data_IF_498061293382
#
_entry.id   IF_498061293382
#
_cell.length_a   1.000
_cell.length_b   1.000
_cell.length_c   1.000
_cell.angle_alpha   90.00
_cell.angle_beta   90.00
_cell.angle_gamma   90.00
#
_symmetry.space_group_name_H-M   'P 1'
#
loop_
_entity.id
_entity.type
_entity.pdbx_description
1 polymer ?
#
# COMPACT_ATOMS: atom_id res chain seq x y z
N UNK A 1 -5.01 16.29 -0.39
CA UNK A 1 -4.67 14.67 -1.05
C UNK A 1 -3.14 14.49 -0.79
N UNK A 2 -2.86 13.84 -0.31
CA UNK A 2 -1.53 13.46 -0.53
C UNK A 2 -0.83 13.15 -2.19
N UNK A 3 -1.15 13.18 -2.77
CA UNK A 3 -0.48 13.35 -4.49
C UNK A 3 -0.76 14.77 -4.73
N UNK A 4 -1.57 15.70 -4.05
CA UNK A 4 -0.84 16.88 -4.36
C UNK A 4 0.40 17.74 -3.33
N UNK A 5 0.61 17.55 -2.76
CA UNK A 5 1.79 17.37 -2.15
C UNK A 5 3.53 16.93 -2.73
N UNK A 6 3.70 18.28 -3.31
CA UNK A 6 4.82 17.91 -4.27
C UNK A 6 6.29 17.28 -3.29
N UNK A 7 5.93 17.65 -2.56
CA UNK A 7 7.24 16.97 -1.47
C UNK A 7 7.36 15.67 -1.18
N UNK A 8 5.95 14.92 -1.52
CA UNK A 8 5.48 13.40 -1.41
C UNK A 8 5.70 12.73 -2.50
N UNK A 9 5.65 13.27 -3.85
CA UNK A 9 5.56 12.83 -5.18
C UNK A 9 6.99 11.97 -5.35
N UNK A 10 7.77 12.29 -4.76
CA UNK A 10 8.72 11.36 -5.21
C UNK A 10 8.80 10.05 -4.29
N UNK A 11 8.12 9.93 -3.62
CA UNK A 11 8.21 9.00 -2.42
C UNK A 11 7.00 8.07 -3.11
N UNK A 12 5.65 8.26 -3.64
CA UNK A 12 4.67 7.95 -4.06
C UNK A 12 4.51 7.09 -5.11
N UNK A 13 5.95 6.82 -5.84
CA UNK A 13 5.92 6.02 -7.02
C UNK A 13 5.07 4.43 -7.12
N UNK A 14 5.17 3.95 -5.92
CA UNK A 14 4.53 2.79 -5.78
C UNK A 14 3.55 3.05 -4.80
N UNK A 15 2.11 3.08 -5.06
CA UNK A 15 1.26 2.92 -3.43
C UNK A 15 0.09 1.91 -3.91
N UNK A 16 -0.35 1.31 -2.41
CA UNK A 16 -1.09 0.06 -2.70
C UNK A 16 -2.77 1.19 -1.46
N UNK A 17 -3.74 0.97 -2.42
CA UNK A 17 -4.55 1.29 -2.15
C UNK A 17 -5.86 0.40 -1.60
N UNK A 18 -6.31 0.33 -0.02
CA UNK A 18 -6.94 -0.66 0.40
C UNK A 18 -8.41 -0.17 0.35
N UNK A 19 -9.33 -0.78 -0.75
CA UNK A 19 -10.43 -0.46 -0.78
C UNK A 19 -11.84 -1.37 -0.60
N UNK A 20 -12.56 -1.42 -0.13
CA UNK A 20 -14.03 -1.80 0.75
C UNK A 20 -14.25 -3.50 0.02
N UNK A 21 -14.26 -3.22 -1.27
CA UNK A 21 -14.75 -3.92 -2.18
C UNK A 21 -14.45 -4.03 -3.85
N UNK A 22 -14.20 -5.54 -4.30
CA UNK A 22 -13.86 -5.67 -5.80
C UNK A 22 -14.60 -4.70 -6.63
N UNK A 23 -15.58 -4.01 -6.49
CA UNK A 23 -16.31 -3.34 -6.87
C UNK A 23 -15.76 -2.16 -7.11
N UNK A 24 -15.23 -1.40 -5.99
CA UNK A 24 -15.01 -0.59 -5.45
C UNK A 24 -13.65 -0.11 -6.33
N UNK A 25 -12.83 -1.44 -6.08
CA UNK A 25 -11.43 -2.06 -6.99
C UNK A 25 -11.61 -1.26 -8.55
N UNK A 26 -13.17 -2.09 -8.98
CA UNK A 26 -12.74 -2.24 -10.67
C UNK A 26 -13.36 -0.43 -10.93
N UNK A 27 -14.24 0.43 -9.71
CA UNK A 27 -14.62 1.46 -9.74
C UNK A 27 -13.49 2.80 -10.18
N UNK A 28 -12.94 2.38 -9.11
CA UNK A 28 -11.35 3.00 -8.95
C UNK A 28 -10.88 3.44 -9.89
N UNK A 29 -9.96 1.76 -10.57
CA UNK A 29 -9.62 1.43 -11.99
C UNK A 29 -9.95 2.61 -13.08
N UNK A 30 -10.94 2.38 -13.20
CA UNK A 30 -11.90 3.14 -14.52
C UNK A 30 -11.65 4.85 -13.90
N UNK A 31 -11.95 5.33 -13.38
CA UNK A 31 -11.98 6.71 -12.44
C UNK A 31 -10.53 7.11 -12.30
N UNK A 32 -9.46 6.40 -12.32
CA UNK A 32 -8.22 6.85 -12.45
C UNK A 32 -7.68 7.33 -13.69
N UNK A 33 -8.23 6.36 -14.55
CA UNK A 33 -8.35 6.90 -16.11
C UNK A 33 -9.17 8.03 -16.99
N UNK A 34 -9.58 8.51 -16.12
CA UNK A 34 -10.68 9.30 -16.92
C UNK A 34 -9.76 10.90 -17.28
N UNK A 35 -10.04 11.44 -18.64
CA UNK A 35 -9.36 12.82 -18.56
C UNK A 35 -9.18 14.13 -17.79
N UNK A 36 -10.35 13.77 -16.74
CA UNK A 36 -10.39 14.90 -15.45
C UNK A 36 -9.11 14.16 -14.47
N UNK A 37 -8.45 13.17 -14.35
CA UNK A 37 -7.19 12.49 -13.63
C UNK A 37 -6.37 12.68 -14.20
N UNK A 38 -6.33 13.35 -15.50
CA UNK A 38 -4.57 13.09 -16.01
C UNK A 38 -3.28 12.81 -15.42
N UNK A 39 -3.41 13.26 -13.74
CA UNK A 39 -1.94 13.36 -12.79
C UNK A 39 -1.61 11.74 -13.16
N UNK A 40 -3.21 10.80 -13.05
CA UNK A 40 -2.17 9.28 -13.14
C UNK A 40 -2.34 9.10 -13.85
N UNK A 41 -2.42 9.65 -14.93
CA UNK A 41 -1.68 8.67 -16.80
C UNK A 41 -0.45 8.29 -16.94
N UNK A 42 0.48 8.46 -15.93
CA UNK A 42 2.00 8.35 -15.70
C UNK A 42 1.89 6.40 -14.65
N UNK A 43 0.69 6.53 -14.13
CA UNK A 43 0.54 5.58 -12.93
C UNK A 43 -0.06 4.34 -13.84
N UNK A 44 0.98 3.07 -13.90
CA UNK A 44 0.11 1.51 -14.20
C UNK A 44 -0.60 1.44 -12.96
N UNK A 45 -2.00 0.99 -13.18
CA UNK A 45 -3.37 1.06 -12.33
C UNK A 45 -3.44 -0.22 -12.50
N UNK A 46 -2.94 -1.76 -11.61
CA UNK A 46 -3.33 -2.96 -11.08
C UNK A 46 -4.66 -2.93 -9.95
N UNK A 47 -5.73 -3.80 -10.80
CA UNK A 47 -6.48 -4.11 -9.59
C UNK A 47 -6.13 -5.31 -9.33
N UNK A 48 -5.51 -5.79 -7.83
CA UNK A 48 -5.38 -7.03 -7.23
C UNK A 48 -6.61 -7.76 -6.32
N UNK A 49 -7.92 -7.69 -6.94
CA UNK A 49 -9.09 -8.25 -6.05
C UNK A 49 -9.58 -8.88 -7.28
N UNK A 50 -10.83 -9.64 -6.49
CA UNK A 50 -11.53 -10.77 -7.19
C UNK A 50 -11.07 -12.20 -7.27
N UNK A 51 -11.35 -13.13 -7.68
CA UNK A 51 -11.51 -14.68 -7.54
C UNK A 51 -10.25 -14.21 -8.95
N UNK A 52 -10.25 -13.58 -10.09
CA UNK A 52 -8.92 -13.45 -11.01
C UNK A 52 -7.41 -13.06 -10.65
N UNK A 53 -7.51 -12.40 -9.18
CA UNK A 53 -6.34 -12.16 -9.01
C UNK A 53 -5.86 -12.89 -8.05
N UNK A 54 -5.89 -14.43 -8.63
CA UNK A 54 -5.16 -15.98 -7.47
C UNK A 54 -5.28 -15.30 -5.94
N UNK A 55 -4.55 -16.20 -5.30
CA UNK A 55 -4.29 -16.08 -3.77
C UNK A 55 -2.45 -16.09 -3.88
N UNK A 56 -1.99 -15.20 -2.78
CA UNK A 56 -0.40 -15.14 -2.45
C UNK A 56 0.54 -14.84 -3.34
N UNK A 57 1.30 -15.83 -3.88
CA UNK A 57 2.70 -15.21 -4.50
C UNK A 57 1.53 -15.07 -6.39
N UNK A 58 0.70 -16.29 -6.43
CA UNK A 58 -0.15 -15.39 -7.70
C UNK A 58 -0.56 -14.09 -8.07
N UNK A 59 -1.07 -13.65 -6.36
CA UNK A 59 -1.74 -11.96 -6.69
C UNK A 59 -1.12 -11.10 -6.64
N UNK A 60 0.69 -10.98 -6.52
CA UNK A 60 1.31 -10.25 -6.70
C UNK A 60 1.86 -10.04 -7.91
N UNK A 61 2.17 -11.50 -8.65
CA UNK A 61 2.60 -11.68 -10.27
C UNK A 61 2.07 -10.02 -10.78
N UNK A 62 1.37 -9.54 -11.61
CA UNK A 62 0.75 -9.24 -12.16
C UNK A 62 0.93 -7.64 -11.61
N UNK A 63 1.87 -7.66 -9.91
CA UNK A 63 2.12 -6.01 -9.84
C UNK A 63 3.71 -6.04 -9.97
N UNK A 64 4.31 -7.22 -9.69
CA UNK A 64 5.58 -6.88 -10.34
C UNK A 64 6.06 -7.12 -11.96
N UNK A 65 5.17 -7.29 -12.60
CA UNK A 65 5.06 -7.34 -13.60
C UNK A 65 4.33 -6.13 -14.23
N UNK A 66 3.67 -5.28 -13.70
CA UNK A 66 3.47 -4.04 -13.84
C UNK A 66 4.69 -3.05 -13.64
N UNK A 67 5.19 -3.29 -12.94
CA UNK A 67 6.75 -2.41 -12.06
C UNK A 67 7.86 -2.36 -12.88
N UNK A 68 8.33 -3.71 -13.32
CA UNK A 68 8.82 -3.49 -14.67
C UNK A 68 10.40 -3.23 -13.74
N UNK A 69 11.06 -1.90 -14.13
CA UNK A 69 11.94 -1.16 -13.11
C UNK A 69 11.02 -0.49 -11.94
N UNK A 70 11.20 -0.96 -11.25
CA UNK A 70 10.68 -0.19 -9.86
C UNK A 70 11.18 1.22 -9.50
N UNK A 71 12.50 1.80 -9.83
CA UNK A 71 12.79 3.27 -10.24
C UNK A 71 12.83 3.82 -10.93
N UNK A 72 12.11 3.44 -12.01
CA UNK A 72 11.65 3.88 -13.46
C UNK A 72 10.26 4.20 -13.46
N UNK A 73 8.90 3.65 -12.91
CA UNK A 73 7.74 2.99 -13.21
C UNK A 73 7.26 3.71 -11.70
N UNK A 74 6.04 4.42 -12.48
CA UNK A 74 5.08 4.14 -10.90
C UNK A 74 3.41 3.40 -10.97
N UNK A 75 3.30 2.82 -9.81
CA UNK A 75 2.12 1.76 -9.79
C UNK A 75 1.43 2.49 -8.54
N UNK A 76 -0.24 1.95 -8.87
CA UNK A 76 -1.42 1.99 -8.26
C UNK A 76 -1.78 0.56 -8.10
N UNK A 77 -1.70 -0.05 -6.71
CA UNK A 77 -2.51 -1.03 -6.73
C UNK A 77 -3.50 -0.96 -5.82
N UNK A 78 -4.61 -1.38 -6.46
CA UNK A 78 -5.66 -1.52 -5.89
C UNK A 78 -6.62 -2.62 -5.30
N UNK A 79 -6.33 -2.92 -4.21
CA UNK A 79 -7.07 -4.14 -3.49
C UNK A 79 -8.51 -4.04 -2.29
N UNK A 80 -8.81 -5.05 -2.05
CA UNK A 80 -9.69 -5.06 -1.47
C UNK A 80 -9.55 -6.39 0.01
N UNK A 81 -8.42 -6.88 -0.08
CA UNK A 81 -7.88 -7.91 1.09
C UNK A 81 -7.29 -8.88 0.49
N UNK A 82 -7.17 -9.22 -0.61
CA UNK A 82 -6.33 -10.39 -1.08
C UNK A 82 -4.31 -10.36 -0.70
N UNK A 83 -4.16 -9.03 -0.87
CA UNK A 83 -2.90 -8.74 -1.00
C UNK A 83 -2.27 -8.03 0.79
N UNK A 84 -3.46 -8.30 1.88
CA UNK A 84 -3.41 -7.85 3.00
C UNK A 84 -2.33 -8.70 3.74
N UNK A 85 -1.99 -10.03 3.48
CA UNK A 85 -1.45 -11.27 4.30
C UNK A 85 -0.75 -11.63 2.98
N UNK A 86 0.18 -12.55 3.89
CA UNK A 86 1.69 -13.33 3.20
C UNK A 86 2.31 -13.45 1.84
N UNK A 87 2.04 -11.64 1.84
CA UNK A 87 2.81 -10.97 0.58
C UNK A 87 3.50 -9.90 1.07
N UNK A 88 4.98 -9.63 0.31
CA UNK A 88 5.70 -8.67 0.27
C UNK A 88 6.12 -8.13 -1.14
N UNK A 89 5.67 -6.59 -1.16
CA UNK A 89 6.52 -5.99 -2.39
C UNK A 89 7.03 -4.70 -1.94
N UNK A 90 8.33 -4.63 -1.79
CA UNK A 90 9.35 -3.78 -1.23
C UNK A 90 8.87 -2.57 -2.01
N UNK A 91 8.79 -2.49 -2.99
CA UNK A 91 8.67 -0.81 -3.69
C UNK A 91 7.25 -0.14 -3.30
N UNK A 92 6.74 -0.56 -2.76
CA UNK A 92 5.64 -0.03 -2.12
C UNK A 92 5.83 0.97 -1.07
N UNK A 93 5.88 2.04 -1.00
CA UNK A 93 6.00 3.32 0.06
C UNK A 93 4.84 4.40 0.52
N UNK A 94 3.50 3.77 -0.09
CA UNK A 94 2.77 4.88 0.49
C UNK A 94 1.71 3.86 0.86
N UNK A 95 0.18 3.71 1.71
CA UNK A 95 -0.82 2.65 1.86
C UNK A 95 -1.88 4.37 1.67
N UNK A 96 -3.15 3.75 0.98
CA UNK A 96 -4.07 4.85 1.20
C UNK A 96 -5.16 3.80 1.86
N UNK A 97 -5.81 3.97 2.90
CA UNK A 97 -6.60 3.38 3.84
C UNK A 97 -8.26 4.16 3.53
N UNK A 98 -8.65 3.35 2.39
CA UNK A 98 -9.78 4.26 1.98
C UNK A 98 -11.06 3.03 2.15
N UNK A 99 -10.78 1.87 2.97
CA UNK A 99 -11.91 0.95 3.53
C UNK A 99 -12.27 1.46 4.96
N UNK A 100 -13.47 1.45 5.55
CA UNK A 100 -13.67 1.77 6.92
C UNK A 100 -13.23 0.54 7.50
N UNK A 101 -12.65 0.50 8.35
CA UNK A 101 -11.61 -1.01 9.18
C UNK A 101 -11.77 -0.83 10.75
N UNK A 102 -12.61 -1.51 10.94
CA UNK A 102 -13.02 -1.84 12.67
C UNK A 102 -11.86 -2.90 13.45
N UNK A 103 -11.49 -3.33 12.85
CA UNK A 103 -10.16 -4.29 13.26
C UNK A 103 -9.28 -3.84 13.03
N UNK A 104 -8.60 -3.25 14.62
CA UNK A 104 -7.23 -3.11 14.66
C UNK A 104 -5.89 -4.18 13.63
N UNK A 105 -6.13 -5.63 13.81
CA UNK A 105 -5.85 -6.44 13.63
C UNK A 105 -5.52 -6.30 11.94
N UNK A 106 -6.79 -6.16 11.07
CA UNK A 106 -6.71 -5.88 9.68
C UNK A 106 -5.80 -4.69 9.40
N UNK A 107 -6.48 -3.57 10.46
CA UNK A 107 -5.89 -2.37 9.38
C UNK A 107 -4.47 -2.39 9.48
N UNK A 108 -3.93 -2.97 10.80
CA UNK A 108 -1.76 -3.01 10.61
C UNK A 108 -1.32 -3.71 10.01
N UNK A 109 -2.22 -5.26 9.51
CA UNK A 109 -2.04 -6.08 8.75
C UNK A 109 -1.51 -5.30 7.23
N UNK A 110 -2.62 -4.03 6.92
CA UNK A 110 -2.39 -3.20 5.64
C UNK A 110 -1.04 -2.46 5.82
N UNK A 111 -1.53 -1.39 7.04
CA UNK A 111 -0.61 -0.78 6.78
C UNK A 111 0.58 -1.70 7.05
N UNK A 112 1.08 -2.17 7.61
CA UNK A 112 2.86 -3.16 7.50
C UNK A 112 3.26 -3.48 6.14
N UNK A 113 2.42 -3.84 5.16
CA UNK A 113 2.32 -3.93 4.06
C UNK A 113 3.88 -3.32 2.66
N UNK A 114 3.69 -1.67 3.72
CA UNK A 114 4.42 -0.56 2.83
C UNK A 114 5.76 -0.67 3.93
N UNK A 115 6.13 -1.44 4.89
CA UNK A 115 6.70 -1.16 5.98
C UNK A 115 8.35 -2.09 5.66
N UNK A 116 7.93 -2.86 4.72
CA UNK A 116 9.29 -3.68 4.03
C UNK A 116 10.37 -3.15 3.57
N UNK A 117 12.24 -3.19 3.71
CA UNK A 117 12.57 -2.81 3.61
C UNK A 117 12.98 -2.72 2.04
N UNK A 118 13.21 -1.61 1.33
CA UNK A 118 13.66 -1.77 -0.02
C UNK A 118 15.08 -1.23 0.00
N UNK A 119 15.92 -1.94 -0.51
CA UNK A 119 17.87 -1.48 -0.42
C UNK A 119 17.70 -2.33 -2.08
N UNK A 120 19.31 -1.76 -2.25
CA UNK A 120 19.81 -2.37 -3.60
C UNK A 120 21.20 -2.35 -3.51
N UNK A 121 22.02 -3.24 -4.17
CA UNK A 121 23.67 -2.93 -4.30
C UNK A 121 24.22 -1.54 -4.94
N UNK A 122 24.69 -0.58 -4.60
CA UNK A 122 25.63 -0.05 -5.06
C UNK A 122 27.01 -0.77 -5.86
N UNK A 123 28.06 0.48 -7.19
CA UNK A 123 28.57 -0.65 -7.67
C UNK A 123 29.86 -0.81 -6.79
N UNK A 124 30.14 -0.47 -5.32
CA UNK A 124 30.85 -1.02 -4.21
C UNK A 124 30.25 -2.28 -3.16
N UNK A 125 29.34 -2.92 -4.00
CA UNK A 125 28.02 -3.63 -3.32
C UNK A 125 27.79 -3.97 -1.63
N UNK A 126 27.94 -2.32 -1.34
CA UNK A 126 27.42 -2.00 -0.08
C UNK A 126 25.87 -1.51 -0.21
N UNK A 127 24.82 -1.78 0.91
CA UNK A 127 23.39 -1.46 0.82
C UNK A 127 23.04 -0.25 0.97
N UNK A 128 22.31 0.04 -0.06
CA UNK A 128 21.92 1.30 -0.24
C UNK A 128 20.37 1.62 -0.33
N UNK A 129 19.87 2.42 1.09
CA UNK A 129 18.56 2.04 0.89
C UNK A 129 18.26 3.28 -0.25
N UNK A 130 16.60 2.75 -0.84
CA UNK A 130 15.84 2.57 -1.50
C UNK A 130 14.53 3.58 -1.09
N UNK A 131 13.79 3.08 0.15
CA UNK A 131 12.92 3.37 0.67
C UNK A 131 13.14 3.82 2.19
N UNK A 132 13.63 5.03 2.06
CA UNK A 132 14.01 5.75 3.13
C UNK A 132 12.64 6.01 4.34
N UNK A 133 11.76 5.81 3.40
CA UNK A 133 10.21 6.86 4.04
C UNK A 133 9.22 5.66 4.31
N UNK A 134 8.03 5.39 4.76
CA UNK A 134 7.26 4.82 3.84
C UNK A 134 5.76 5.66 4.50
N UNK A 135 4.46 5.96 4.45
CA UNK A 135 3.66 6.64 4.59
C UNK A 135 2.23 5.48 4.66
N UNK A 136 1.45 5.82 5.86
CA UNK A 136 0.13 5.69 5.56
C UNK A 136 -0.90 6.58 5.84
N UNK A 137 -1.88 6.45 4.97
CA UNK A 137 -2.31 8.38 4.27
C UNK A 137 -3.95 7.32 5.26
N UNK A 138 -4.64 8.02 6.30
CA UNK A 138 -6.15 7.65 6.44
C UNK A 138 -6.98 8.71 6.54
N UNK A 139 -8.24 8.97 6.18
CA UNK A 139 -8.68 9.86 5.24
C UNK A 139 -10.29 10.56 6.63
N UNK A 140 -9.68 9.16 7.78
CA UNK A 140 -10.35 9.12 9.17
C UNK A 140 -9.69 9.34 10.36
N UNK A 141 -8.91 9.91 10.35
CA UNK A 141 -8.22 10.59 11.93
C UNK A 141 -8.64 9.95 13.09
N UNK A 142 -10.30 10.33 13.39
CA UNK A 142 -10.44 9.81 14.69
C UNK A 142 -10.72 8.23 14.79
N UNK A 143 -10.53 7.51 13.68
CA UNK A 143 -10.90 5.70 13.20
C UNK A 143 -9.06 5.56 13.51
N UNK A 144 -8.21 5.98 12.81
CA UNK A 144 -7.15 5.52 12.85
C UNK A 144 -6.45 5.73 14.22
N UNK A 145 -6.62 7.11 14.99
CA UNK A 145 -6.29 7.18 16.55
C UNK A 145 -6.96 6.00 17.40
N UNK A 146 -8.20 5.33 17.54
CA UNK A 146 -8.67 4.29 17.80
C UNK A 146 -8.04 3.08 17.68
N UNK A 147 -7.46 2.92 16.55
CA UNK A 147 -6.97 1.50 15.66
C UNK A 147 -5.32 1.69 16.54
N UNK A 148 -4.74 2.90 16.88
CA UNK A 148 -3.44 2.72 17.15
C UNK A 148 -3.69 2.50 18.80
N UNK A 149 -4.53 3.13 19.75
CA UNK A 149 -5.00 2.98 20.83
C UNK A 149 -5.55 1.54 21.12
N UNK A 150 -5.94 1.11 20.54
CA UNK A 150 -6.89 -0.30 20.98
C UNK A 150 -5.77 -1.19 20.50
N UNK A 151 -4.54 -1.03 19.55
CA UNK A 151 -3.47 -2.14 19.43
C UNK A 151 -2.38 -1.97 20.01
N UNK A 152 -2.06 -0.84 20.68
CA UNK A 152 -1.26 -0.59 21.89
C UNK A 152 -1.69 -0.56 23.08
N UNK A 153 -2.97 -1.06 23.88
CA UNK A 153 -3.29 -1.78 25.02
C UNK A 153 -3.12 -3.21 24.58
N UNK A 154 -3.47 -4.02 23.50
CA UNK A 154 -3.42 -4.99 23.20
C UNK A 154 -1.83 -5.77 23.27
N UNK A 155 -1.01 -4.52 23.15
CA UNK A 155 0.31 -5.30 23.00
C UNK A 155 0.56 -5.50 24.56
N UNK A 156 0.40 -4.47 25.25
CA UNK A 156 0.71 -4.06 27.04
C UNK A 156 -0.29 -4.50 27.52
N UNK A 157 -0.97 -5.61 27.51
CA UNK A 157 -1.70 -7.28 28.05
C UNK A 157 -0.51 -8.02 28.28
N UNK A 158 0.34 -8.59 27.09
CA UNK A 158 1.39 -9.48 27.25
C UNK A 158 2.65 -8.72 28.09
N UNK A 159 2.71 -7.59 28.55
CA UNK A 159 3.90 -7.27 29.56
C UNK A 159 3.61 -7.63 31.00
N UNK A 160 2.02 -7.80 31.46
CA UNK A 160 1.66 -7.47 32.34
C UNK A 160 1.50 -8.93 33.35
N UNK A 161 2.31 -10.09 32.95
CA UNK A 161 2.23 -11.40 33.02
C UNK A 161 3.57 -11.20 33.83
N UNK A 162 3.97 -11.54 35.33
CA UNK A 162 5.03 -12.19 35.69
C UNK A 162 5.18 -13.45 35.61
#
# INVERSE_FOLDING_TARGET
MPFSDSRLLSYLQHTYWFLPSVAACRAMSVLLRKRSNRFFYDYKVIVAAGNEAGMGAQAVEPVYNAMEDPQRTKTITLSCGKLSTGVTVKPWTGILMLRNTTSPETYFQAAFRVQSPWTAKDEHGEDIILKPFCYVFDFAPNRALRQVQEYSCQLNVHESNP
#
